data_IF_948189017080
#
_entry.id   IF_948189017080
#
_cell.length_a   1.000
_cell.length_b   1.000
_cell.length_c   1.000
_cell.angle_alpha   90.00
_cell.angle_beta   90.00
_cell.angle_gamma   90.00
#
_symmetry.space_group_name_H-M   'P 1'
#
loop_
_entity.id
_entity.type
_entity.pdbx_description
1 polymer ?
#
# COMPACT_ATOMS: atom_id res chain seq x y z
N UNK A 1 -17.61 -4.16 -2.39
CA UNK A 1 -16.90 -5.32 -2.11
C UNK A 1 -18.00 -6.21 -2.83
N UNK A 2 -17.06 -7.27 -2.89
CA UNK A 2 -18.35 -8.62 -4.11
C UNK A 2 -18.52 -9.28 -2.85
N UNK A 3 -19.39 -10.52 -3.31
CA UNK A 3 -19.59 -11.76 -2.79
C UNK A 3 -18.55 -12.61 -2.16
N UNK A 4 -17.86 -12.71 -3.29
CA UNK A 4 -16.01 -14.18 -3.03
C UNK A 4 -15.57 -13.29 -1.93
N UNK A 5 -16.05 -12.02 -1.33
CA UNK A 5 -14.64 -11.35 -0.55
C UNK A 5 -15.54 -11.65 1.09
N UNK A 6 -16.54 -12.16 0.73
CA UNK A 6 -17.01 -12.09 2.25
C UNK A 6 -17.06 -14.28 2.64
N UNK A 7 -17.40 -14.14 3.90
CA UNK A 7 -17.23 -15.66 4.70
C UNK A 7 -18.25 -15.63 4.97
N UNK A 8 -18.19 -17.08 5.66
CA UNK A 8 -19.88 -17.52 6.19
C UNK A 8 -20.35 -16.63 7.12
N UNK A 9 -19.57 -15.41 7.65
CA UNK A 9 -20.59 -14.58 8.52
C UNK A 9 -21.19 -13.56 7.96
N UNK A 10 -20.88 -13.65 6.48
CA UNK A 10 -21.46 -12.55 5.81
C UNK A 10 -21.02 -11.18 5.77
N UNK A 11 -19.79 -10.82 6.21
CA UNK A 11 -18.75 -10.24 6.34
C UNK A 11 -17.51 -10.28 5.64
N UNK A 12 -16.77 -8.67 5.22
CA UNK A 12 -15.45 -9.20 4.15
C UNK A 12 -14.60 -10.27 5.18
N UNK A 13 -13.87 -11.69 4.89
CA UNK A 13 -12.82 -11.91 5.15
C UNK A 13 -11.89 -11.44 5.50
N UNK A 14 -11.07 -11.30 6.66
CA UNK A 14 -10.51 -10.42 7.34
C UNK A 14 -8.52 -10.66 6.22
N UNK A 15 -8.46 -11.98 5.70
CA UNK A 15 -7.49 -11.59 4.55
C UNK A 15 -7.18 -10.71 3.25
N UNK A 16 -8.61 -10.41 2.85
CA UNK A 16 -9.12 -9.20 2.03
C UNK A 16 -8.63 -8.02 1.88
N UNK A 17 -8.19 -7.57 3.45
CA UNK A 17 -8.06 -6.13 3.53
C UNK A 17 -6.52 -5.77 2.89
N UNK A 18 -6.07 -6.67 3.20
CA UNK A 18 -4.11 -6.32 2.30
C UNK A 18 -4.53 -6.28 1.06
N UNK A 19 -5.72 -7.24 0.31
CA UNK A 19 -5.71 -6.80 -1.47
C UNK A 19 -6.04 -5.43 -1.32
N UNK A 20 -7.17 -5.34 -0.46
CA UNK A 20 -7.54 -3.51 -0.91
C UNK A 20 -6.30 -2.86 -0.73
N UNK A 21 -5.58 -3.13 0.41
CA UNK A 21 -4.22 -2.42 0.35
C UNK A 21 -3.23 -1.64 -0.78
N UNK A 22 -3.15 -3.37 -1.16
CA UNK A 22 -2.49 -3.60 -2.74
C UNK A 22 -3.53 -2.56 -3.68
N UNK A 23 -4.63 -2.57 -4.21
CA UNK A 23 -5.27 -2.19 -4.85
C UNK A 23 -5.32 -0.37 -4.27
N UNK A 24 -5.41 0.38 -3.22
CA UNK A 24 -4.52 1.35 -2.75
C UNK A 24 -3.08 1.90 -3.45
N UNK A 25 -2.25 1.08 -3.36
CA UNK A 25 -1.32 1.03 -3.38
C UNK A 25 -0.47 1.47 -4.61
N UNK A 26 -1.59 0.67 -5.63
CA UNK A 26 -1.65 0.66 -7.06
C UNK A 26 -2.30 2.03 -7.97
N UNK A 27 -3.40 2.11 -7.28
CA UNK A 27 -3.82 3.26 -7.33
C UNK A 27 -3.04 4.91 -7.58
N UNK A 28 -2.37 4.87 -5.72
CA UNK A 28 -1.58 5.68 -5.92
C UNK A 28 -0.61 5.90 -6.61
N UNK A 29 0.50 4.44 -7.08
CA UNK A 29 1.07 4.47 -8.14
C UNK A 29 1.08 5.36 -9.69
N UNK A 30 -0.16 4.72 -9.75
CA UNK A 30 -0.67 5.26 -11.05
C UNK A 30 -0.82 6.56 -11.03
N UNK A 31 -1.04 6.89 -9.73
CA UNK A 31 -1.28 9.21 -9.98
C UNK A 31 -0.17 9.31 -9.64
N UNK A 32 1.07 8.52 -9.30
CA UNK A 32 2.19 9.45 -8.98
C UNK A 32 3.37 8.65 -9.25
N UNK A 33 3.32 8.07 -10.60
CA UNK A 33 4.44 7.09 -11.41
C UNK A 33 5.47 6.45 -10.60
N UNK A 34 5.14 5.54 -9.41
CA UNK A 34 5.47 4.97 -9.10
C UNK A 34 4.63 3.63 -9.03
N UNK A 35 4.41 2.85 -10.09
CA UNK A 35 3.32 1.51 -10.39
C UNK A 35 4.66 0.46 -10.05
N UNK A 36 4.11 -0.90 -9.69
CA UNK A 36 5.37 -1.96 -10.05
C UNK A 36 6.00 -2.30 -11.34
N UNK A 37 4.99 -1.74 -12.27
CA UNK A 37 6.05 -1.69 -13.73
C UNK A 37 7.02 -0.61 -13.66
N UNK A 38 6.56 0.26 -12.79
CA UNK A 38 7.55 1.83 -13.45
C UNK A 38 8.66 0.70 -12.06
N UNK A 39 8.71 0.33 -11.21
CA UNK A 39 10.00 0.09 -10.55
C UNK A 39 10.67 -1.22 -11.08
N UNK A 40 9.38 -1.79 -11.56
CA UNK A 40 10.59 -3.04 -12.40
C UNK A 40 11.23 -2.81 -13.23
N UNK A 41 11.39 -1.25 -13.93
CA UNK A 41 12.36 -1.15 -14.89
C UNK A 41 13.67 -0.92 -14.41
N UNK A 42 13.46 0.11 -13.08
CA UNK A 42 14.49 -0.03 -12.55
C UNK A 42 15.46 -0.71 -11.94
N UNK A 43 14.93 -2.01 -12.71
CA UNK A 43 15.87 -3.16 -11.99
C UNK A 43 15.65 -4.01 -10.04
N UNK A 44 15.19 -2.98 -9.99
CA UNK A 44 15.04 -2.99 -8.39
C UNK A 44 13.80 -3.94 -7.94
N UNK A 45 13.67 -4.71 -6.63
CA UNK A 45 12.75 -5.23 -6.29
C UNK A 45 12.02 -4.42 -4.63
N UNK A 46 10.96 -4.44 -4.63
CA UNK A 46 10.54 -3.99 -3.27
C UNK A 46 9.54 -4.74 -2.63
N UNK A 47 10.20 -5.95 -1.77
CA UNK A 47 9.03 -6.99 -1.47
C UNK A 47 8.45 -6.23 0.02
N UNK A 48 7.27 -6.57 0.07
CA UNK A 48 6.80 -6.53 1.67
C UNK A 48 7.46 -7.45 3.01
N UNK A 49 7.90 -6.72 3.43
CA UNK A 49 8.49 -7.44 5.09
C UNK A 49 7.97 -7.00 5.99
N UNK A 50 6.84 -6.12 5.89
CA UNK A 50 5.70 -5.50 7.46
C UNK A 50 4.45 -5.35 6.69
N UNK A 51 3.57 -6.34 7.02
CA UNK A 51 2.56 -5.70 7.12
C UNK A 51 1.09 -5.65 8.22
N UNK A 52 0.55 -4.41 8.62
CA UNK A 52 -0.42 -4.35 9.84
C UNK A 52 -1.79 -4.07 9.43
N UNK A 53 -2.49 -4.59 10.28
CA UNK A 53 -4.16 -4.13 9.80
C UNK A 53 -5.36 -4.32 11.09
N UNK A 54 -5.73 -2.92 11.23
CA UNK A 54 -6.06 -3.18 12.31
C UNK A 54 -7.79 -2.80 12.04
N UNK A 55 -8.56 -3.81 12.20
CA UNK A 55 -10.11 -4.25 11.91
C UNK A 55 -11.35 -3.79 12.97
N UNK A 56 -11.74 -2.44 12.52
CA UNK A 56 -12.43 -1.50 13.45
C UNK A 56 -14.13 -1.30 13.05
N UNK A 57 -14.47 -1.80 11.83
CA UNK A 57 -16.18 -1.87 11.56
C UNK A 57 -15.81 -2.79 10.47
N UNK A 58 -17.02 -4.41 10.85
CA UNK A 58 -17.35 -5.29 9.63
C UNK A 58 -17.73 -4.36 8.01
N UNK A 59 -17.30 -5.13 7.03
CA UNK A 59 -17.80 -4.72 5.67
C UNK A 59 -18.59 -6.00 5.54
N UNK A 60 -19.48 -5.57 4.45
CA UNK A 60 -20.51 -6.06 3.88
C UNK A 60 -20.44 -6.32 2.32
N UNK A 61 -20.92 -7.30 1.81
CA UNK A 61 -21.78 -7.42 0.34
C UNK A 61 -22.55 -6.03 -0.08
N UNK A 62 -21.64 -5.71 -1.21
CA UNK A 62 -22.55 -4.33 -1.59
C UNK A 62 -22.23 -3.14 -1.13
N UNK A 63 -21.26 -3.39 0.11
CA UNK A 63 -20.93 -1.95 0.66
C UNK A 63 -19.47 -0.93 -0.55
N UNK A 64 -19.69 0.16 -0.58
CA UNK A 64 -18.60 0.87 -1.29
C UNK A 64 -17.76 2.24 -0.24
N UNK A 65 -16.14 1.74 -0.67
CA UNK A 65 -15.37 1.65 0.55
C UNK A 65 -14.60 2.91 -0.55
N UNK A 66 -14.04 3.45 0.22
CA UNK A 66 -13.06 4.53 -0.10
C UNK A 66 -11.70 4.04 0.65
N UNK A 67 -10.28 3.71 -0.17
CA UNK A 67 -9.33 3.48 0.23
C UNK A 67 -8.11 4.95 0.12
N UNK A 68 -7.59 5.38 1.16
CA UNK A 68 -6.99 6.06 1.44
C UNK A 68 -5.59 5.87 0.82
N UNK A 69 -4.72 6.31 0.65
CA UNK A 69 -3.18 5.33 0.54
C UNK A 69 -2.35 6.73 0.77
N UNK A 70 -1.14 6.68 1.88
CA UNK A 70 -0.45 7.66 2.22
C UNK A 70 0.80 7.39 2.20
N UNK A 71 1.85 8.05 1.21
CA UNK A 71 3.34 7.24 1.89
C UNK A 71 3.73 8.56 2.78
N UNK A 72 4.34 7.61 3.57
CA UNK A 72 5.40 8.07 4.90
C UNK A 72 7.00 8.25 4.30
N UNK A 73 7.23 9.56 4.76
CA UNK A 73 8.28 9.98 4.36
C UNK A 73 9.29 9.41 5.72
N UNK A 74 10.45 8.29 5.27
CA UNK A 74 11.55 8.08 6.17
C UNK A 74 12.60 8.48 5.94
N UNK A 75 13.60 8.65 6.79
CA UNK A 75 15.42 8.71 5.81
C UNK A 75 15.75 7.38 5.77
N UNK A 76 15.07 6.34 6.35
CA UNK A 76 15.31 4.57 6.29
C UNK A 76 15.03 4.65 4.63
N UNK A 77 15.93 3.71 4.31
CA UNK A 77 15.17 2.81 2.64
C UNK A 77 14.99 1.82 2.72
N UNK A 78 13.27 2.50 2.94
CA UNK A 78 12.00 1.88 3.19
C UNK A 78 11.18 2.79 2.52
N UNK A 79 10.18 1.94 1.88
CA UNK A 79 8.97 2.73 1.51
C UNK A 79 7.52 1.92 1.86
N UNK A 80 6.79 3.09 3.16
CA UNK A 80 6.63 2.85 3.93
C UNK A 80 4.69 3.25 3.39
N UNK A 81 3.92 3.15 3.30
CA UNK A 81 2.37 3.12 3.04
C UNK A 81 1.67 3.00 4.40
N UNK A 82 0.97 3.93 4.50
CA UNK A 82 -0.50 3.79 5.39
C UNK A 82 -2.13 3.74 4.92
N UNK A 83 -2.98 3.42 5.21
CA UNK A 83 -4.11 3.05 4.60
C UNK A 83 -5.00 3.17 5.33
N UNK A 84 -6.19 3.70 5.25
CA UNK A 84 -7.60 3.95 5.49
C UNK A 84 -8.65 3.10 4.84
N UNK A 85 -9.35 2.22 4.91
CA UNK A 85 -10.65 1.68 4.12
C UNK A 85 -11.92 2.43 5.06
N UNK A 86 -12.23 3.49 4.21
CA UNK A 86 -13.76 4.47 4.75
C UNK A 86 -14.80 3.92 4.03
N UNK A 87 -16.20 3.62 5.04
CA UNK A 87 -17.49 3.32 4.41
C UNK A 87 -18.11 4.66 3.74
N UNK A 88 -19.43 4.27 3.25
CA UNK A 88 -20.03 5.16 2.54
C UNK A 88 -20.41 6.68 3.50
N UNK A 89 -20.80 5.82 4.91
CA UNK A 89 -20.71 6.68 6.00
C UNK A 89 -19.57 7.78 6.23
N UNK A 90 -18.67 7.44 5.94
CA UNK A 90 -17.35 8.88 6.19
C UNK A 90 -17.02 7.57 7.26
N UNK A 91 -17.30 6.56 7.98
CA UNK A 91 -16.63 5.57 9.01
C UNK A 91 -15.48 5.09 8.58
N UNK A 92 -14.24 5.33 9.42
CA UNK A 92 -12.99 4.52 9.48
C UNK A 92 -13.32 3.02 9.50
N UNK A 93 -13.26 1.98 8.81
CA UNK A 93 -13.63 0.59 8.77
C UNK A 93 -12.31 -0.27 9.11
N UNK A 94 -11.01 0.59 8.71
CA UNK A 94 -9.70 -0.34 8.78
C UNK A 94 -8.57 0.42 8.58
N UNK A 95 -7.59 0.45 9.32
CA UNK A 95 -6.46 1.08 8.83
C UNK A 95 -5.18 -0.60 9.05
N UNK A 96 -4.69 0.37 8.68
CA UNK A 96 -3.23 -0.69 7.84
C UNK A 96 -1.88 0.27 7.51
N UNK A 97 -1.14 -0.42 7.46
CA UNK A 97 0.38 0.24 6.99
C UNK A 97 1.23 -0.94 6.69
N UNK A 98 1.78 -0.80 5.53
CA UNK A 98 3.10 -2.06 4.94
C UNK A 98 4.11 -1.37 4.93
N UNK A 99 5.41 -2.21 5.22
CA UNK A 99 6.88 -1.35 4.56
C UNK A 99 7.30 -2.90 3.93
N UNK A 100 8.00 -1.81 2.94
CA UNK A 100 8.81 -2.48 1.41
C UNK A 100 10.19 -2.23 1.86
N UNK A 101 10.84 -2.67 1.43
CA UNK A 101 12.55 -2.65 1.26
C UNK A 101 12.53 -2.64 0.00
N UNK A 102 14.30 -2.32 -0.46
CA UNK A 102 14.78 -1.98 -2.01
C UNK A 102 15.78 -3.31 -1.66
N UNK A 103 15.74 -4.83 -2.45
CA UNK A 103 16.59 -5.49 -2.97
C UNK A 103 17.37 -4.73 -4.48
N UNK A 104 18.87 -4.67 -4.53
CA UNK A 104 19.43 -4.84 -5.82
C UNK A 104 18.99 -5.64 -6.88
N UNK A 105 19.49 -5.91 -7.91
CA UNK A 105 19.28 -6.95 -9.49
C UNK A 105 20.11 -8.29 -9.16
N UNK A 106 21.02 -8.32 -8.05
CA UNK A 106 21.26 -9.58 -7.78
C UNK A 106 20.56 -9.84 -6.04
N UNK A 107 19.62 -9.35 -5.38
CA UNK A 107 18.68 -9.83 -4.76
C UNK A 107 19.47 -9.20 -2.95
N UNK A 108 20.16 -8.31 -2.91
CA UNK A 108 21.18 -7.55 -1.72
C UNK A 108 20.17 -6.16 -1.80
N UNK A 109 19.92 -6.50 0.23
CA UNK A 109 19.56 -5.40 0.67
C UNK A 109 20.25 -4.02 0.35
N UNK A 110 19.36 -3.19 0.16
CA UNK A 110 19.97 -1.43 0.09
C UNK A 110 19.66 -1.17 1.18
N UNK A 111 20.92 -0.30 1.86
CA UNK A 111 20.72 0.01 2.80
C UNK A 111 20.63 1.94 2.75
N UNK A 112 20.64 2.11 1.40
CA UNK A 112 20.44 3.78 1.07
C UNK A 112 18.85 3.67 0.07
N UNK A 113 18.68 4.85 0.36
CA UNK A 113 17.37 4.76 -0.95
C UNK A 113 17.86 4.71 -2.09
N UNK A 114 17.53 3.86 -3.13
CA UNK A 114 18.11 3.72 -4.40
C UNK A 114 17.66 5.10 -5.19
N UNK A 115 18.70 5.37 -6.14
CA UNK A 115 18.48 6.67 -7.02
C UNK A 115 17.19 7.35 -7.66
N UNK A 116 16.58 6.17 -7.97
CA UNK A 116 14.72 6.06 -8.50
C UNK A 116 13.98 6.78 -7.47
N UNK A 117 14.69 5.97 -6.31
CA UNK A 117 13.19 6.23 -5.32
C UNK A 117 13.48 7.48 -4.79
N UNK A 118 15.16 8.46 -4.26
CA UNK A 118 15.27 9.74 -4.61
C UNK A 118 14.78 10.61 -4.93
N UNK A 119 14.82 10.39 -6.57
CA UNK A 119 13.98 10.92 -7.73
C UNK A 119 12.59 11.36 -7.57
N UNK A 120 12.17 10.10 -7.27
CA UNK A 120 10.42 10.07 -6.93
C UNK A 120 10.17 11.18 -6.05
N UNK A 121 10.76 11.05 -5.06
CA UNK A 121 10.66 11.58 -3.59
C UNK A 121 10.87 13.59 -4.00
N UNK A 122 11.90 13.82 -4.61
CA UNK A 122 11.91 15.22 -5.25
C UNK A 122 10.71 15.95 -6.24
N UNK A 123 10.75 14.77 -7.32
CA UNK A 123 9.66 14.67 -7.79
C UNK A 123 7.86 15.36 -7.17
N UNK A 124 7.47 14.10 -6.31
CA UNK A 124 6.57 14.43 -5.39
C UNK A 124 6.64 15.73 -4.33
N UNK A 125 7.75 16.09 -4.22
CA UNK A 125 7.64 17.04 -3.20
C UNK A 125 8.06 16.59 -1.70
N UNK A 126 8.72 15.22 -1.25
CA UNK A 126 8.89 14.46 0.05
C UNK A 126 10.55 15.00 0.17
N UNK A 127 11.17 15.45 -1.08
CA UNK A 127 12.54 15.76 -0.91
C UNK A 127 12.79 16.95 -1.05
N UNK A 128 13.65 18.10 -0.03
CA UNK A 128 13.34 19.29 -0.44
C UNK A 128 15.32 19.34 -0.74
#
# INVERSE_FOLDING_TARGET
IRFNETDPLGIVWHGNYITYFEDGREAFGRQHGLTYLDIAKTGYTTPIVKSTCEHKLSLRYGDVVTIETTVVDTPAAKMIYRFKIIDDKGEVACTGETTQVFLDAAGNLMLTNPPFYEEWKKKVGLLK
#
